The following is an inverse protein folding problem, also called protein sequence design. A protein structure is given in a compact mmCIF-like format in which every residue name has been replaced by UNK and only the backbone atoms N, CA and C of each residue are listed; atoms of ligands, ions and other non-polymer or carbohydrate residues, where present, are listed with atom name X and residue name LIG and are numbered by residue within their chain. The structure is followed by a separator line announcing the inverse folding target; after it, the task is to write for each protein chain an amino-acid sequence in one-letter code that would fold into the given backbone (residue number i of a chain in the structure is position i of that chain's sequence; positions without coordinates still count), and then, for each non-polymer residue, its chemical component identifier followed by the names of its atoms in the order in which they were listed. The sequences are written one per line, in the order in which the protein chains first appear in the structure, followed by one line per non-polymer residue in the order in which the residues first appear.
data_IF_476627378780
#
_entry.id   IF_476627378780
#
_cell.length_a   1.000
_cell.length_b   1.000
_cell.length_c   1.000
_cell.angle_alpha   90.00
_cell.angle_beta   90.00
_cell.angle_gamma   90.00
#
_symmetry.space_group_name_H-M   'P 1'
#
loop_
_entity.id
_entity.type
_entity.pdbx_description
1 polymer ?
#
# COMPACT_ATOMS: atom_id res chain seq x y z
N UNK A 1 -26.10 30.46 -5.85
CA UNK A 1 -26.84 31.25 -7.27
C UNK A 1 -25.81 31.54 -8.26
N UNK A 2 -25.44 30.43 -9.10
CA UNK A 2 -25.31 30.68 -10.37
C UNK A 2 -26.15 30.68 -11.28
N UNK A 3 -26.99 31.37 -11.22
CA UNK A 3 -28.02 31.59 -12.12
C UNK A 3 -27.28 32.34 -13.44
N UNK A 4 -27.59 31.74 -14.47
CA UNK A 4 -26.96 32.67 -16.25
C UNK A 4 -27.18 34.08 -16.18
N UNK A 5 -28.47 34.41 -15.26
CA UNK A 5 -28.68 35.93 -15.19
C UNK A 5 -28.19 36.59 -14.24
N UNK A 6 -27.34 37.66 -14.47
CA UNK A 6 -26.77 38.23 -13.18
C UNK A 6 -27.75 38.91 -12.47
N UNK A 7 -29.14 39.15 -12.72
CA UNK A 7 -29.93 39.74 -11.87
C UNK A 7 -30.67 39.65 -10.31
N UNK A 8 -30.12 38.02 -10.18
CA UNK A 8 -30.54 38.08 -8.10
C UNK A 8 -29.35 38.24 -7.74
N UNK A 9 -28.37 38.36 -8.16
CA UNK A 9 -27.37 39.01 -7.25
C UNK A 9 -27.05 40.16 -7.40
N UNK A 10 -27.32 41.10 -8.01
CA UNK A 10 -27.86 42.41 -8.28
C UNK A 10 -28.83 42.56 -7.41
N UNK A 11 -29.75 42.34 -7.50
CA UNK A 11 -30.97 42.78 -6.74
C UNK A 11 -30.64 42.53 -4.88
N UNK A 12 -29.99 41.05 -4.66
CA UNK A 12 -29.53 41.58 -3.43
C UNK A 12 -28.48 42.30 -2.81
N UNK A 13 -27.62 42.86 -3.61
CA UNK A 13 -26.39 43.54 -3.04
C UNK A 13 -27.12 44.96 -3.11
N UNK A 14 -28.31 45.60 -4.23
CA UNK A 14 -28.91 46.43 -3.79
C UNK A 14 -29.39 46.87 -2.73
N UNK A 15 -30.44 45.93 -1.61
CA UNK A 15 -30.77 45.46 -0.93
C UNK A 15 -30.03 45.40 0.46
N UNK A 16 -28.80 45.22 0.43
CA UNK A 16 -27.49 44.86 1.57
C UNK A 16 -26.79 44.66 0.86
N UNK A 17 -25.52 46.09 0.63
CA UNK A 17 -24.61 46.48 0.38
C UNK A 17 -23.23 45.21 0.97
N UNK A 18 -23.50 44.88 1.98
CA UNK A 18 -22.66 43.91 2.47
C UNK A 18 -22.94 42.52 2.74
N UNK A 19 -23.77 41.87 1.50
CA UNK A 19 -24.55 41.07 1.39
C UNK A 19 -23.73 40.14 -0.11
N UNK A 20 -22.18 38.72 0.77
CA UNK A 20 -21.32 38.44 0.08
C UNK A 20 -22.14 36.90 -0.36
N UNK A 21 -22.27 36.83 -1.66
CA UNK A 21 -23.12 35.27 -2.20
C UNK A 21 -21.11 34.67 -1.46
N UNK A 22 -21.62 33.53 -0.55
CA UNK A 22 -20.35 32.14 -0.35
C UNK A 22 -21.08 31.18 -1.14
N UNK A 23 -20.40 31.06 -2.24
CA UNK A 23 -20.71 29.07 -2.73
C UNK A 23 -20.55 28.14 -2.14
N UNK A 24 -21.74 27.47 -2.31
CA UNK A 24 -21.53 26.27 -1.19
C UNK A 24 -20.91 25.39 -1.49
N UNK A 25 -20.04 24.97 -0.65
CA UNK A 25 -18.67 24.09 -0.69
C UNK A 25 -19.04 22.96 -1.52
N UNK A 26 -20.21 22.17 -1.49
CA UNK A 26 -20.97 21.32 -2.56
C UNK A 26 -20.76 21.51 -3.78
N UNK A 27 -20.61 23.00 -4.25
CA UNK A 27 -20.35 23.48 -5.87
C UNK A 27 -18.62 23.43 -5.48
N UNK A 28 -18.13 23.71 -4.82
CA UNK A 28 -16.87 23.91 -5.30
C UNK A 28 -15.86 22.68 -5.73
N UNK A 29 -16.76 21.14 -4.59
CA UNK A 29 -16.37 20.07 -4.76
C UNK A 29 -17.67 19.25 -6.01
N UNK A 30 -17.16 19.59 -7.37
CA UNK A 30 -17.42 18.65 -8.25
C UNK A 30 -18.23 17.22 -7.23
N UNK A 31 -19.28 17.39 -7.15
CA UNK A 31 -19.41 15.96 -6.45
C UNK A 31 -19.34 14.31 -7.06
N UNK A 32 -19.07 14.08 -8.61
CA UNK A 32 -18.61 13.29 -9.36
C UNK A 32 -17.36 12.82 -9.36
N UNK A 33 -16.44 13.68 -9.08
CA UNK A 33 -14.92 13.86 -8.86
C UNK A 33 -14.87 13.33 -7.49
N UNK A 34 -15.81 13.82 -6.44
CA UNK A 34 -15.52 13.41 -5.21
C UNK A 34 -15.59 12.17 -5.19
N UNK A 35 -17.01 11.33 -5.72
CA UNK A 35 -17.45 10.23 -5.37
C UNK A 35 -16.39 9.15 -6.23
N UNK A 36 -15.69 9.74 -7.20
CA UNK A 36 -14.22 8.53 -8.08
C UNK A 36 -13.04 9.02 -6.82
N UNK A 37 -13.25 9.98 -6.28
CA UNK A 37 -12.02 10.10 -5.89
C UNK A 37 -11.76 8.75 -4.37
N UNK A 38 -13.17 8.62 -3.83
CA UNK A 38 -14.11 7.40 -2.82
C UNK A 38 -13.47 6.30 -3.14
N UNK A 39 -13.69 6.19 -4.47
CA UNK A 39 -13.85 4.63 -4.68
C UNK A 39 -12.55 4.24 -5.59
N UNK A 40 -11.94 5.11 -6.06
CA UNK A 40 -10.08 5.07 -5.84
C UNK A 40 -9.99 4.52 -4.94
N UNK A 41 -9.88 5.64 -3.71
CA UNK A 41 -9.05 5.08 -2.27
C UNK A 41 -10.05 4.07 -1.45
N UNK A 42 -11.04 3.52 -1.69
CA UNK A 42 -11.66 2.47 -1.36
C UNK A 42 -10.98 0.82 -1.81
N UNK A 43 -10.87 1.00 -3.27
CA UNK A 43 -9.97 0.09 -4.46
C UNK A 43 -8.09 -0.39 -3.59
N UNK A 44 -7.90 1.28 -3.51
CA UNK A 44 -6.80 0.98 -2.69
C UNK A 44 -6.22 0.27 -1.56
N UNK A 45 -6.81 1.21 -0.14
CA UNK A 45 -7.35 1.00 0.91
C UNK A 45 -7.83 -0.83 1.20
N UNK A 46 -8.83 -0.95 0.58
CA UNK A 46 -9.45 -2.60 0.71
C UNK A 46 -8.37 -3.46 0.09
N UNK A 47 -7.15 -3.37 -0.55
CA UNK A 47 -5.96 -4.26 -0.97
C UNK A 47 -4.96 -4.01 -0.48
N UNK A 48 -4.69 -2.77 0.78
CA UNK A 48 -3.92 -2.51 1.49
C UNK A 48 -4.06 -3.25 2.85
N UNK A 49 -5.11 -3.14 3.45
CA UNK A 49 -5.47 -2.95 5.24
C UNK A 49 -5.23 -4.56 5.40
N UNK A 50 -5.57 -6.16 4.06
CA UNK A 50 -5.57 -7.45 4.92
C UNK A 50 -3.91 -7.56 5.17
N UNK A 51 -2.84 -6.26 4.37
CA UNK A 51 -1.50 -6.78 4.68
C UNK A 51 -1.26 -5.81 6.17
N UNK A 52 -1.70 -4.45 6.26
CA UNK A 52 -1.22 -4.20 7.14
C UNK A 52 -1.76 -4.72 8.57
N UNK A 53 -2.96 -5.60 8.73
CA UNK A 53 -3.44 -6.54 9.38
C UNK A 53 -2.19 -7.68 9.57
N UNK A 54 -1.97 -8.49 8.61
CA UNK A 54 -0.76 -9.82 8.47
C UNK A 54 0.86 -9.39 9.33
N UNK A 55 1.01 -8.26 9.00
CA UNK A 55 2.14 -6.95 9.49
C UNK A 55 1.90 -6.93 10.55
N UNK A 56 1.29 -6.66 11.36
CA UNK A 56 0.39 -6.52 12.74
C UNK A 56 0.03 -7.87 13.32
N UNK A 57 0.33 -9.17 13.08
CA UNK A 57 0.06 -10.44 14.31
C UNK A 57 0.69 -10.71 14.73
N UNK A 58 0.62 -11.23 15.56
CA UNK A 58 1.42 -11.81 16.86
C UNK A 58 2.27 -13.03 16.43
N UNK A 59 1.48 -13.89 15.55
CA UNK A 59 2.41 -14.84 14.71
C UNK A 59 2.87 -14.15 13.72
N UNK A 60 3.78 -13.53 13.28
CA UNK A 60 4.15 -12.73 12.13
C UNK A 60 4.88 -13.90 11.33
N UNK A 61 4.19 -14.61 10.31
CA UNK A 61 5.07 -15.15 9.47
C UNK A 61 5.83 -14.35 8.15
N UNK A 62 6.83 -14.32 8.12
CA UNK A 62 7.85 -13.03 7.25
C UNK A 62 7.75 -13.74 5.86
N UNK A 63 7.48 -14.53 5.16
CA UNK A 63 7.52 -15.48 3.75
C UNK A 63 5.67 -15.26 3.75
N UNK A 64 5.26 -15.34 4.07
CA UNK A 64 3.34 -15.45 3.97
C UNK A 64 3.61 -13.40 3.86
N UNK A 65 4.12 -13.36 4.51
CA UNK A 65 3.90 -11.12 4.52
C UNK A 65 4.77 -11.03 3.06
N UNK A 66 5.90 -11.72 2.71
CA UNK A 66 6.55 -11.19 1.61
C UNK A 66 5.76 -11.71 0.10
N UNK A 67 5.56 -12.61 0.15
CA UNK A 67 4.23 -13.50 -0.49
C UNK A 67 2.88 -12.30 -0.90
N UNK A 68 2.41 -11.73 0.22
CA UNK A 68 1.54 -10.92 0.12
C UNK A 68 1.21 -9.43 -0.17
N UNK A 69 2.73 -9.07 0.26
CA UNK A 69 2.81 -7.54 -0.49
C UNK A 69 3.51 -7.65 -1.45
N UNK A 70 4.09 -8.64 -2.69
CA UNK A 70 4.54 -8.89 -3.95
C UNK A 70 2.91 -8.86 -4.74
N UNK A 71 2.80 -9.81 -4.26
CA UNK A 71 0.95 -10.05 -4.76
C UNK A 71 0.00 -8.82 -4.96
N UNK A 72 -0.15 -7.98 -3.54
CA UNK A 72 -0.58 -6.57 -3.86
C UNK A 72 0.64 -5.41 -4.33
N UNK A 73 1.97 -5.60 -4.65
CA UNK A 73 2.33 -4.47 -5.67
C UNK A 73 1.67 -4.92 -6.83
N UNK A 74 1.63 -6.49 -7.83
CA UNK A 74 1.28 -6.77 -9.04
C UNK A 74 -0.13 -6.45 -9.12
N UNK A 75 -1.28 -6.15 -8.20
CA UNK A 75 -2.13 -5.70 -7.99
C UNK A 75 -2.48 -4.23 -8.77
N UNK A 76 -1.31 -3.45 -7.78
CA UNK A 76 -0.97 -1.84 -8.14
C UNK A 76 -0.68 -1.32 -9.20
N UNK A 77 0.15 -2.21 -10.08
CA UNK A 77 0.99 -2.26 -11.46
C UNK A 77 0.22 -2.51 -12.23
N UNK A 78 -1.03 -3.53 -12.18
CA UNK A 78 -2.40 -3.68 -13.01
C UNK A 78 -3.44 -2.24 -13.16
N UNK A 79 -3.09 -2.23 -11.59
CA UNK A 79 -4.34 -0.65 -11.52
C UNK A 79 -3.61 0.46 -12.32
N UNK A 80 -2.46 0.76 -12.33
CA UNK A 80 -1.81 1.95 -13.19
C UNK A 80 -2.36 1.69 -14.23
N UNK A 81 -3.07 1.44 -14.83
CA UNK A 81 -3.74 1.31 -16.13
C UNK A 81 -4.59 2.39 -16.74
N UNK A 82 -5.01 2.68 -18.30
CA UNK A 82 -6.07 3.27 -18.75
C UNK A 82 -7.00 2.83 -18.75
N UNK A 83 -7.15 1.31 -18.85
CA UNK A 83 -8.67 0.41 -18.82
C UNK A 83 -9.25 0.39 -17.18
N UNK A 84 -8.07 -0.11 -16.56
CA UNK A 84 -8.72 0.01 -15.10
C UNK A 84 -8.90 1.71 -14.42
N UNK A 85 -8.45 2.60 -15.00
CA UNK A 85 -9.10 3.95 -15.26
C UNK A 85 -10.72 4.10 -15.31
N UNK A 86 -11.11 3.43 -16.63
CA UNK A 86 -11.73 3.38 -17.32
C UNK A 86 -13.05 2.28 -16.82
N UNK A 87 -13.05 1.26 -16.29
CA UNK A 87 -13.35 0.17 -15.72
C UNK A 87 -13.69 0.93 -14.39
N UNK A 88 -13.09 2.12 -13.24
CA UNK A 88 -13.27 2.52 -12.74
C UNK A 88 -14.74 3.58 -12.59
N UNK A 89 -14.34 4.48 -13.75
CA UNK A 89 -15.49 5.40 -13.97
C UNK A 89 -16.69 5.16 -14.66
N UNK A 90 -16.53 3.60 -15.07
CA UNK A 90 -18.05 3.21 -15.56
C UNK A 90 -18.60 2.79 -14.03
N UNK A 91 -17.92 2.18 -12.93
CA UNK A 91 -18.15 1.53 -11.58
C UNK A 91 -18.75 2.81 -10.94
N UNK A 92 -18.25 4.16 -11.12
CA UNK A 92 -18.67 5.54 -10.33
C UNK A 92 -19.48 5.83 -10.91
N UNK A 93 -19.99 6.14 -12.42
CA UNK A 93 -20.84 6.35 -12.96
C UNK A 93 -22.52 5.19 -12.42
N UNK A 94 -22.21 4.40 -12.74
CA UNK A 94 -22.83 3.82 -11.72
C UNK A 94 -23.29 4.09 -10.14
N UNK A 95 -22.55 3.84 -9.90
CA UNK A 95 -22.97 4.49 -8.21
C UNK A 95 -23.42 5.79 -8.23
N UNK A 96 -22.97 6.89 -9.36
CA UNK A 96 -23.73 8.28 -9.20
C UNK A 96 -25.29 8.24 -9.66
N UNK A 97 -25.58 7.56 -10.39
CA UNK A 97 -26.57 7.17 -10.86
C UNK A 97 -27.53 6.64 -10.04
N UNK A 98 -27.04 5.82 -8.67
CA UNK A 98 -28.20 5.53 -7.62
C UNK A 98 -28.19 6.60 -6.44
N UNK A 99 -27.19 7.97 -6.59
CA UNK A 99 -27.57 8.78 -5.50
C UNK A 99 -27.90 10.17 -6.04
N UNK A 100 -28.35 9.87 -7.32
CA UNK A 100 -28.92 11.22 -8.28
C UNK A 100 -28.14 11.96 -8.46
N UNK A 101 -26.89 11.50 -8.69
CA UNK A 101 -25.73 12.49 -9.00
C UNK A 101 -25.08 12.33 -10.45
N UNK A 102 -25.34 13.69 -11.16
CA UNK A 102 -24.78 13.92 -12.88
C UNK A 102 -23.31 13.75 -13.10
N UNK A 103 -22.90 12.49 -13.89
CA UNK A 103 -21.62 11.69 -14.00
C UNK A 103 -20.81 12.59 -15.00
N UNK A 104 -20.51 13.87 -14.54
CA UNK A 104 -20.03 14.83 -15.05
C UNK A 104 -18.65 15.26 -14.54
N UNK A 105 -17.14 15.29 -15.31
CA UNK A 105 -16.35 15.75 -15.34
C UNK A 105 -16.32 17.38 -15.63
N UNK A 106 -17.55 18.00 -15.96
CA UNK A 106 -17.69 19.48 -16.87
C UNK A 106 -18.08 19.16 -17.84
N UNK A 107 -18.97 19.21 -18.40
CA UNK A 107 -19.76 19.13 -20.37
C UNK A 107 -18.84 19.21 -20.95
N UNK A 108 -18.00 19.44 -21.36
CA UNK A 108 -17.42 19.44 -22.32
C UNK A 108 -15.63 19.63 -22.71
N UNK A 109 -15.08 18.83 -21.48
CA UNK A 109 -13.69 18.94 -21.63
C UNK A 109 -12.57 17.93 -21.24
N UNK A 110 -12.39 16.61 -22.48
CA UNK A 110 -11.43 15.72 -22.34
C UNK A 110 -10.35 15.74 -21.32
N UNK A 111 -9.75 17.41 -21.45
CA UNK A 111 -8.71 17.93 -20.72
C UNK A 111 -8.98 17.50 -19.03
N UNK A 112 -10.20 17.74 -18.55
CA UNK A 112 -10.45 17.40 -17.41
C UNK A 112 -10.41 16.15 -16.69
N UNK A 113 -10.61 15.08 -17.84
CA UNK A 113 -10.83 13.43 -17.16
C UNK A 113 -9.24 13.36 -17.08
N UNK A 114 -8.88 13.52 -18.04
CA UNK A 114 -7.32 13.62 -18.40
C UNK A 114 -6.55 13.94 -17.34
N UNK A 115 -6.92 15.25 -16.83
CA UNK A 115 -5.90 15.89 -15.86
C UNK A 115 -5.91 15.37 -14.63
N UNK A 116 -7.33 14.79 -14.37
CA UNK A 116 -7.89 13.79 -12.81
C UNK A 116 -7.43 12.57 -13.49
N UNK A 117 -7.32 11.84 -14.17
CA UNK A 117 -6.14 10.76 -14.53
C UNK A 117 -4.72 10.58 -14.05
N UNK A 118 -4.11 11.75 -14.26
CA UNK A 118 -2.59 11.79 -14.80
C UNK A 118 -2.55 12.44 -12.89
N UNK A 119 -3.10 13.39 -12.36
CA UNK A 119 -2.84 14.32 -11.29
C UNK A 119 -3.20 13.08 -10.05
N UNK A 120 -4.51 12.49 -10.00
CA UNK A 120 -4.94 11.92 -8.64
C UNK A 120 -4.84 10.22 -8.67
N UNK A 121 -5.88 10.06 -9.88
CA UNK A 121 -5.79 8.54 -9.97
C UNK A 121 -3.79 8.01 -10.43
N UNK A 122 -3.29 7.85 -11.61
CA UNK A 122 -2.10 7.87 -11.36
C UNK A 122 -1.36 7.99 -10.11
N UNK A 123 -0.99 9.11 -10.05
CA UNK A 123 0.16 10.09 -8.70
C UNK A 123 -0.31 8.68 -7.08
N UNK A 124 -1.67 8.22 -6.79
CA UNK A 124 -2.00 7.86 -5.62
C UNK A 124 -2.19 6.33 -5.98
N UNK A 125 -1.85 5.82 -7.23
CA UNK A 125 -1.35 4.60 -6.86
C UNK A 125 -0.14 4.60 -7.71
N UNK A 126 0.51 4.69 -7.90
CA UNK A 126 1.95 5.40 -8.38
C UNK A 126 2.52 5.63 -6.35
N UNK A 127 1.86 6.09 -5.66
CA UNK A 127 2.71 6.58 -4.59
C UNK A 127 2.11 4.95 -3.41
N UNK A 128 1.07 4.36 -3.48
CA UNK A 128 1.06 3.59 -3.43
C UNK A 128 1.56 2.09 -3.46
N UNK A 129 2.03 2.11 -4.94
CA UNK A 129 3.13 1.12 -5.36
C UNK A 129 4.21 1.58 -4.70
N UNK A 130 5.00 2.65 -4.35
CA UNK A 130 6.49 3.08 -4.12
C UNK A 130 6.31 2.95 -2.62
N UNK A 131 5.30 3.17 -1.95
CA UNK A 131 5.25 2.53 -0.40
C UNK A 131 5.35 1.12 0.00
N UNK A 132 4.94 0.21 -1.03
CA UNK A 132 4.42 -1.27 -1.06
C UNK A 132 6.01 -1.65 -1.64
N UNK A 133 6.50 -1.13 -2.51
CA UNK A 133 7.91 -1.51 -3.12
C UNK A 133 9.10 -1.52 -1.78
N UNK A 134 9.07 -0.36 -1.18
CA UNK A 134 9.99 0.29 -0.02
C UNK A 134 9.44 -1.03 0.82
N UNK A 135 8.31 -1.17 0.94
CA UNK A 135 8.05 -2.10 2.52
C UNK A 135 8.71 -3.89 2.10
N UNK A 136 8.19 -3.83 0.75
CA UNK A 136 8.29 -5.56 -0.01
C UNK A 136 10.32 -5.52 -0.08
N UNK A 137 10.82 -4.32 -0.50
CA UNK A 137 12.21 -4.65 -0.37
C UNK A 137 13.17 -4.40 1.16
N UNK A 138 12.67 -3.70 2.11
CA UNK A 138 12.86 -3.80 3.49
C UNK A 138 12.73 -5.46 3.64
N UNK A 139 11.37 -6.00 3.86
CA UNK A 139 11.02 -7.19 4.24
C UNK A 139 11.95 -8.39 3.57
N UNK A 140 12.00 -8.63 2.14
CA UNK A 140 12.50 -9.32 1.62
C UNK A 140 14.49 -9.29 2.03
N UNK A 141 15.09 -8.20 1.83
CA UNK A 141 16.02 -8.10 2.43
C UNK A 141 16.70 -8.58 3.75
N UNK A 142 15.47 -8.23 4.56
CA UNK A 142 15.40 -8.78 5.66
C UNK A 142 15.93 -10.50 6.15
N UNK A 143 14.93 -10.77 4.84
CA UNK A 143 14.18 -12.72 5.05
C UNK A 143 15.70 -13.00 4.08
N UNK A 144 16.05 -12.34 3.49
CA UNK A 144 17.44 -13.29 2.46
C UNK A 144 18.45 -13.48 3.86
N UNK A 145 18.58 -12.21 4.40
CA UNK A 145 19.42 -12.34 5.72
C UNK A 145 19.24 -13.24 6.83
N UNK A 146 18.12 -13.13 7.66
CA UNK A 146 17.45 -13.73 8.83
C UNK A 146 16.60 -15.26 8.93
N UNK A 147 16.09 -15.12 7.65
CA UNK A 147 15.01 -15.97 7.25
C UNK A 147 15.72 -17.76 8.14
N UNK A 148 16.87 -17.35 8.02
CA UNK A 148 17.37 -19.11 8.09
C UNK A 148 17.32 -19.74 9.93
N UNK A 149 17.06 -18.56 10.81
CA UNK A 149 16.91 -18.37 12.09
C UNK A 149 15.69 -18.69 12.40
N UNK A 150 15.02 -18.01 11.28
CA UNK A 150 13.36 -18.35 12.04
C UNK A 150 12.83 -19.98 12.03
N UNK A 151 13.84 -20.81 11.42
CA UNK A 151 13.45 -22.28 12.04
C UNK A 151 14.62 -23.03 12.06
N UNK A 152 14.69 -22.89 13.69
CA UNK A 152 16.12 -23.28 13.69
C UNK A 152 15.43 -24.93 13.67
N UNK A 153 14.68 -25.19 14.16
CA UNK A 153 14.73 -26.84 14.34
C UNK A 153 14.95 -27.30 12.81
N UNK A 154 14.74 -26.78 11.96
CA UNK A 154 15.17 -27.33 10.30
C UNK A 154 16.48 -26.77 9.84
N UNK A 155 17.35 -26.49 11.00
CA UNK A 155 18.94 -26.25 10.75
C UNK A 155 19.66 -27.40 11.18
N UNK A 156 18.88 -28.29 12.04
CA UNK A 156 19.72 -29.72 12.49
C UNK A 156 19.97 -30.34 11.44
N UNK A 157 19.23 -30.63 10.27
CA UNK A 157 19.36 -31.77 8.93
C UNK A 157 20.16 -30.51 7.96
N UNK A 158 20.39 -29.40 8.10
CA UNK A 158 21.28 -28.25 7.28
C UNK A 158 22.72 -28.88 7.21
N UNK A 159 23.13 -28.90 6.55
CA UNK A 159 24.40 -29.26 5.82
C UNK A 159 25.19 -28.43 6.46
N UNK A 160 26.71 -28.44 6.85
CA UNK A 160 27.34 -27.60 8.57
C UNK A 160 27.83 -26.25 6.87
N UNK A 161 28.34 -26.82 5.77
CA UNK A 161 28.72 -25.59 4.51
C UNK A 161 27.62 -24.66 4.13
N UNK A 162 26.86 -25.25 4.28
CA UNK A 162 25.36 -24.30 3.92
C UNK A 162 25.29 -23.50 4.90
N UNK A 163 24.61 -23.68 6.09
CA UNK A 163 25.16 -23.22 7.31
C UNK A 163 25.89 -22.01 7.29
N UNK A 164 27.18 -22.36 7.21
CA UNK A 164 28.12 -22.14 6.85
C UNK A 164 27.94 -20.30 6.25
N UNK A 165 27.84 -20.60 5.06
CA UNK A 165 27.31 -20.37 3.99
C UNK A 165 26.46 -18.58 4.29
N UNK A 166 25.23 -18.81 4.61
CA UNK A 166 24.30 -18.32 5.63
C UNK A 166 24.76 -17.45 6.44
N UNK A 167 25.48 -18.65 7.44
CA UNK A 167 26.57 -17.13 8.68
C UNK A 167 27.24 -16.35 8.16
N UNK A 168 28.09 -16.73 7.11
CA UNK A 168 28.88 -15.88 6.50
C UNK A 168 28.81 -14.49 5.53
N UNK A 169 27.15 -14.55 5.01
CA UNK A 169 26.41 -13.37 4.69
C UNK A 169 25.75 -12.34 5.54
N UNK A 170 25.84 -13.49 6.08
CA UNK A 170 24.97 -12.54 7.94
C UNK A 170 26.43 -11.56 8.14
N UNK A 171 27.57 -12.29 8.51
CA UNK A 171 29.06 -11.49 8.91
C UNK A 171 29.10 -10.16 8.12
N UNK A 172 29.05 -10.29 6.73
CA UNK A 172 29.24 -9.99 5.64
C UNK A 172 28.21 -8.08 5.50
N UNK A 173 26.99 -8.33 6.25
CA UNK A 173 26.32 -7.35 6.15
C UNK A 173 25.83 -6.95 7.35
N UNK A 174 26.70 -6.95 8.31
CA UNK A 174 26.35 -6.98 9.61
C UNK A 174 28.11 -6.03 9.84
N UNK A 175 28.92 -6.08 9.20
CA UNK A 175 30.20 -5.57 9.25
C UNK A 175 30.18 -4.07 8.16
N UNK A 176 30.49 -3.39 9.66
CA UNK A 176 31.03 -1.95 9.18
C UNK A 176 32.37 -1.46 9.16
N UNK A 177 32.83 -1.00 7.36
CA UNK A 177 33.98 -1.16 7.02
C UNK A 177 35.05 -2.13 7.94
N UNK A 178 35.81 -2.39 8.61
CA UNK A 178 36.84 -3.64 9.39
C UNK A 178 36.85 -3.53 10.48
N UNK A 179 35.11 -3.66 10.61
CA UNK A 179 34.79 -4.21 12.51
C UNK A 179 33.42 -4.71 11.97
N UNK A 180 33.77 -6.29 12.92
CA UNK A 180 32.76 -7.05 12.22
C UNK A 180 32.56 -7.88 14.11
N UNK A 181 31.49 -7.56 15.00
CA UNK A 181 30.94 -8.18 16.30
C UNK A 181 30.53 -9.44 16.03
N UNK A 182 30.10 -10.17 14.38
CA UNK A 182 30.23 -11.58 14.19
C UNK A 182 31.07 -12.14 13.94
N UNK A 183 31.51 -13.69 14.08
CA UNK A 183 32.08 -14.71 13.75
C UNK A 183 31.51 -15.45 13.07
N UNK A 184 31.55 -15.82 11.60
CA UNK A 184 30.66 -16.61 11.21
C UNK A 184 31.07 -18.20 11.65
N UNK A 185 32.55 -18.25 11.68
CA UNK A 185 32.60 -19.70 12.03
C UNK A 185 31.87 -20.11 13.71
N UNK A 186 32.42 -19.49 14.73
CA UNK A 186 31.67 -19.04 15.86
C UNK A 186 30.10 -19.30 15.63
N UNK A 187 29.45 -18.33 15.30
CA UNK A 187 28.08 -18.56 15.25
C UNK A 187 27.30 -20.04 14.04
N UNK A 188 28.02 -20.92 13.45
CA UNK A 188 27.71 -21.98 12.55
C UNK A 188 27.72 -22.59 13.69
N UNK A 189 28.75 -22.66 14.37
CA UNK A 189 29.14 -23.61 15.44
C UNK A 189 28.04 -23.74 16.41
N UNK A 190 27.85 -22.56 17.10
CA UNK A 190 26.72 -22.63 18.15
C UNK A 190 25.05 -23.06 17.76
N UNK A 191 24.95 -22.19 16.57
CA UNK A 191 23.62 -22.70 15.63
C UNK A 191 23.76 -24.19 15.57
N UNK A 192 24.53 -24.96 15.40
CA UNK A 192 24.55 -26.44 15.06
C UNK A 192 24.42 -27.10 16.50
N UNK A 193 25.22 -26.54 17.37
CA UNK A 193 24.83 -27.45 18.75
C UNK A 193 23.33 -26.76 19.38
N UNK A 194 22.79 -25.52 19.39
CA UNK A 194 21.66 -25.14 20.16
C UNK A 194 20.21 -26.04 19.27
N UNK A 195 20.61 -26.18 17.74
CA UNK A 195 19.70 -26.88 16.78
C UNK A 195 19.87 -28.65 16.74
N UNK A 196 20.52 -28.88 17.56
CA UNK A 196 20.81 -29.95 18.08
C UNK A 196 20.14 -30.70 19.58
N UNK A 197 20.27 -29.38 20.33
CA UNK A 197 19.63 -29.39 21.65
C UNK A 197 18.62 -29.18 22.00
N UNK A 198 17.82 -28.60 20.50
CA UNK A 198 16.12 -28.47 20.81
C UNK A 198 15.45 -29.56 20.11
N UNK A 199 14.57 -29.95 21.39
CA UNK A 199 13.70 -31.16 20.93
C UNK A 199 12.32 -30.28 20.74
N UNK A 200 11.14 -30.96 19.62
CA UNK A 200 9.95 -30.29 19.16
C UNK A 200 9.29 -30.36 20.40
N UNK A 201 9.77 -29.71 21.36
CA UNK A 201 8.61 -29.34 22.39
C UNK A 201 7.14 -29.12 21.24
N UNK A 202 5.95 -30.13 21.45
CA UNK A 202 4.74 -30.19 21.12
C UNK A 202 3.99 -28.57 20.87
N UNK A 203 3.07 -28.64 20.09
CA UNK A 203 2.43 -27.05 19.58
C UNK A 203 1.87 -27.26 20.85
N UNK A 204 2.00 -25.78 21.75
CA UNK A 204 0.97 -25.26 22.72
C UNK A 204 0.04 -24.75 22.27
N UNK A 205 -1.16 -25.84 22.67
CA UNK A 205 -2.01 -25.91 22.01
C UNK A 205 -3.40 -24.68 21.78
N UNK A 206 -4.18 -24.76 20.80
CA UNK A 206 -4.95 -23.66 20.80
C UNK A 206 -5.38 -22.99 21.65
N UNK A 207 -5.05 -21.61 21.50
CA UNK A 207 -7.22 -20.98 22.34
C UNK A 207 -6.97 -19.13 20.80
#
# INVERSE_FOLDING_TARGET
MRGEKSGVQTRIRNINPRAFYVPCSSHSLNLFKFICSIVIWYKILSRINPISKLLQTVHFDISQAIDTLNNCKLFFENLRSDEAFESIILEVTELASEVDVEANFEATTPHLKQKYKIELFFHTVDQAINALETRYNLLNTHSNYFSFLYNIFGLKDMRRNELLAYCKDLEVVLTDGNSSDLNALELADEISIVSSLLTKETPVGGL
#
